data_IF_618398991453
#
_entry.id   IF_618398991453
#
_cell.length_a   1.000
_cell.length_b   1.000
_cell.length_c   1.000
_cell.angle_alpha   90.00
_cell.angle_beta   90.00
_cell.angle_gamma   90.00
#
_symmetry.space_group_name_H-M   'P 1'
#
loop_
_entity.id
_entity.type
_entity.pdbx_description
1 polymer ?
#
# COMPACT_ATOMS: atom_id res chain seq x y z
N UNK A 1 -33.35 35.81 13.86
CA UNK A 1 -33.70 35.17 13.55
C UNK A 1 -32.63 34.13 12.53
N UNK A 2 -32.90 32.37 12.58
CA UNK A 2 -32.31 31.42 12.11
C UNK A 2 -31.01 31.31 11.54
N UNK A 3 -30.03 32.29 11.42
CA UNK A 3 -28.96 32.59 9.88
C UNK A 3 -27.91 31.59 10.75
N UNK A 4 -28.12 30.87 11.60
CA UNK A 4 -26.69 29.42 12.08
C UNK A 4 -27.80 28.07 11.56
N UNK A 5 -28.66 27.85 11.27
CA UNK A 5 -29.03 27.08 10.52
C UNK A 5 -28.45 26.58 8.48
N UNK A 6 -28.46 27.62 8.24
CA UNK A 6 -28.03 27.41 7.58
C UNK A 6 -25.94 27.69 6.71
N UNK A 7 -25.73 27.26 8.02
CA UNK A 7 -23.86 27.34 8.07
C UNK A 7 -24.10 25.53 7.55
N UNK A 8 -23.29 25.44 6.25
CA UNK A 8 -22.86 24.31 5.88
C UNK A 8 -22.25 23.88 6.84
N UNK A 9 -22.72 22.55 7.39
CA UNK A 9 -21.67 22.11 8.66
C UNK A 9 -20.74 20.66 8.15
N UNK A 10 -19.88 21.39 6.76
CA UNK A 10 -18.68 20.75 6.41
C UNK A 10 -17.83 21.25 6.68
N UNK A 11 -17.41 20.86 7.96
CA UNK A 11 -16.58 21.00 8.82
C UNK A 11 -15.54 21.30 8.30
N UNK A 12 -14.20 21.85 8.36
CA UNK A 12 -13.38 22.53 8.32
C UNK A 12 -12.63 20.93 7.97
N UNK A 13 -12.24 20.71 7.03
CA UNK A 13 -11.82 19.44 6.06
C UNK A 13 -10.37 19.39 6.34
N UNK A 14 -9.95 17.90 6.91
CA UNK A 14 -8.21 17.68 7.17
C UNK A 14 -7.62 18.60 5.98
N UNK A 15 -7.08 19.58 5.97
CA UNK A 15 -5.84 19.47 5.25
C UNK A 15 -4.65 18.75 5.02
N UNK A 16 -4.68 17.89 4.09
CA UNK A 16 -3.86 17.03 4.18
C UNK A 16 -2.18 17.84 3.26
N UNK A 17 -1.12 17.58 4.24
CA UNK A 17 0.13 18.24 3.91
C UNK A 17 1.21 17.34 2.86
N UNK A 18 0.60 16.45 2.56
CA UNK A 18 1.51 15.77 1.00
C UNK A 18 0.04 14.92 0.36
N UNK A 19 -0.31 15.43 -0.51
CA UNK A 19 -1.27 14.29 -1.58
C UNK A 19 -1.02 12.83 -1.50
N UNK A 20 -2.15 12.17 -1.19
CA UNK A 20 -2.11 10.80 -1.24
C UNK A 20 -2.12 10.24 -2.82
N UNK A 21 -1.17 8.74 -2.85
CA UNK A 21 -1.35 8.03 -4.36
C UNK A 21 -2.96 7.72 -4.45
N UNK A 22 -3.31 7.30 -5.35
CA UNK A 22 -4.90 6.52 -5.63
C UNK A 22 -4.49 5.39 -5.33
N UNK A 23 -4.78 4.54 -4.17
CA UNK A 23 -4.93 2.96 -3.76
C UNK A 23 -4.86 2.49 -4.65
N UNK A 24 -5.77 2.43 -5.88
CA UNK A 24 -5.76 1.11 -6.98
C UNK A 24 -4.87 1.30 -8.11
N UNK A 25 -4.01 2.89 -7.92
CA UNK A 25 -2.66 2.74 -8.77
C UNK A 25 -1.98 1.89 -7.89
N UNK A 26 -1.76 1.51 -6.42
CA UNK A 26 -0.63 0.77 -5.77
C UNK A 26 -0.68 -0.97 -6.53
N UNK A 27 -1.73 -1.35 -7.09
CA UNK A 27 -1.82 -2.70 -7.23
C UNK A 27 -0.63 -2.68 -8.53
N UNK A 28 0.11 -1.44 -9.25
CA UNK A 28 0.91 -2.24 -10.55
C UNK A 28 2.25 -2.37 -9.31
N UNK A 29 2.99 -1.66 -8.61
CA UNK A 29 3.95 -1.94 -7.72
C UNK A 29 3.51 -3.61 -6.97
N UNK A 30 2.57 -3.38 -6.48
CA UNK A 30 2.20 -4.90 -5.83
C UNK A 30 2.40 -6.18 -6.82
N UNK A 31 1.85 -5.90 -8.04
CA UNK A 31 1.93 -6.90 -8.94
C UNK A 31 3.64 -7.13 -9.28
N UNK A 32 4.04 -5.83 -9.76
CA UNK A 32 5.72 -5.94 -10.26
C UNK A 32 6.17 -5.92 -8.99
N UNK A 33 6.40 -5.41 -8.31
CA UNK A 33 7.58 -5.66 -6.66
C UNK A 33 6.99 -6.33 -5.89
N UNK A 34 6.12 -7.25 -5.74
CA UNK A 34 5.19 -8.09 -4.91
C UNK A 34 5.16 -7.36 -3.74
N UNK A 35 4.80 -8.24 -1.85
CA UNK A 35 4.65 -7.61 -1.38
C UNK A 35 5.45 -6.98 -0.46
N UNK A 36 6.41 -6.52 -0.39
CA UNK A 36 7.59 -5.75 -0.04
C UNK A 36 7.54 -4.23 -0.27
N UNK A 37 7.02 -4.12 -1.54
CA UNK A 37 7.16 -2.85 -2.58
C UNK A 37 5.45 -2.29 -2.23
N UNK A 38 4.67 -3.47 -2.42
CA UNK A 38 2.83 -2.94 -1.86
C UNK A 38 3.25 -2.50 -0.26
N UNK A 39 3.66 -2.78 0.95
CA UNK A 39 3.90 -2.55 2.01
C UNK A 39 4.33 -1.36 2.36
N UNK A 40 5.68 -0.98 1.59
CA UNK A 40 6.50 0.26 1.58
C UNK A 40 5.47 1.28 1.28
N UNK A 41 4.76 1.73 0.04
CA UNK A 41 3.98 2.16 -0.32
C UNK A 41 2.76 2.39 0.19
N UNK A 42 1.92 1.19 0.52
CA UNK A 42 0.51 1.04 1.54
C UNK A 42 0.69 2.20 2.48
N UNK A 43 1.83 1.87 3.56
CA UNK A 43 2.44 2.47 4.56
C UNK A 43 2.53 3.99 4.60
N UNK A 44 3.43 4.30 3.48
CA UNK A 44 3.64 6.08 2.89
C UNK A 44 2.21 6.26 2.81
N UNK A 45 1.56 5.75 2.09
CA UNK A 45 0.14 6.19 1.48
C UNK A 45 -0.82 6.36 2.34
N UNK A 46 -0.96 5.40 3.66
CA UNK A 46 -1.83 5.29 5.10
C UNK A 46 -1.47 6.76 5.79
N UNK A 47 0.01 7.61 5.74
CA UNK A 47 0.89 8.13 6.49
C UNK A 47 -0.27 9.56 5.94
N UNK A 48 0.39 9.21 4.21
CA UNK A 48 -0.19 10.84 3.58
C UNK A 48 -1.42 10.90 3.54
N UNK A 49 -2.44 9.71 3.84
CA UNK A 49 -4.16 9.95 3.99
C UNK A 49 -4.08 10.33 5.31
N UNK A 50 -3.16 10.49 6.75
CA UNK A 50 -3.52 10.35 8.06
C UNK A 50 -4.79 9.74 8.78
N UNK A 51 -4.19 8.42 8.37
CA UNK A 51 -4.54 7.23 8.40
C UNK A 51 -4.47 6.89 10.07
N UNK A 52 -5.05 6.49 11.13
CA UNK A 52 -5.46 6.51 12.37
C UNK A 52 -3.76 4.96 12.34
N UNK A 53 -3.40 5.20 13.52
CA UNK A 53 -2.73 3.67 13.92
C UNK A 53 -3.13 2.56 13.45
N UNK A 54 -4.05 2.07 13.82
CA UNK A 54 -4.04 0.82 13.60
C UNK A 54 -4.73 0.23 12.44
N UNK A 55 -4.96 1.10 11.28
CA UNK A 55 -4.81 1.09 9.74
C UNK A 55 -3.16 1.45 9.46
N UNK A 56 -2.52 1.71 9.36
CA UNK A 56 -1.45 1.93 9.11
C UNK A 56 -0.53 0.44 9.65
N UNK A 57 -1.04 0.17 10.98
CA UNK A 57 -0.59 -1.37 11.93
C UNK A 57 -0.92 -2.66 10.93
N UNK A 58 -2.46 -2.58 10.55
CA UNK A 58 -3.06 -3.63 9.43
C UNK A 58 -2.38 -4.02 8.30
N UNK A 59 -1.85 -2.96 7.38
CA UNK A 59 -1.24 -2.48 6.52
C UNK A 59 0.18 -3.18 6.54
N UNK A 60 0.75 -2.50 7.79
CA UNK A 60 2.54 -3.39 7.83
C UNK A 60 2.42 -4.55 8.52
N UNK A 61 1.30 -5.09 9.42
CA UNK A 61 1.27 -6.31 9.48
C UNK A 61 0.65 -7.45 8.32
N UNK A 62 -0.19 -6.98 7.71
CA UNK A 62 -0.26 -7.46 6.76
C UNK A 62 0.86 -8.20 5.61
N UNK A 63 1.37 -6.97 5.21
CA UNK A 63 2.52 -7.25 4.33
C UNK A 63 3.66 -7.75 5.15
N UNK A 64 4.46 -7.99 6.75
CA UNK A 64 5.02 -8.72 7.14
C UNK A 64 4.45 -10.09 7.12
N UNK A 65 3.20 -10.51 7.42
CA UNK A 65 2.81 -11.99 7.35
C UNK A 65 3.08 -12.06 5.78
N UNK A 66 2.63 -11.69 4.51
CA UNK A 66 3.03 -11.67 3.28
C UNK A 66 4.30 -11.78 2.75
N UNK A 67 5.33 -11.38 3.46
CA UNK A 67 6.57 -11.64 2.86
C UNK A 67 7.13 -12.74 3.92
N UNK A 68 7.47 -12.64 5.32
CA UNK A 68 7.37 -14.19 6.28
C UNK A 68 6.20 -15.46 4.98
N UNK A 69 5.47 -15.45 4.91
CA UNK A 69 5.00 -16.74 3.99
C UNK A 69 5.35 -16.89 2.67
N UNK A 70 5.75 -15.64 1.99
CA UNK A 70 6.39 -15.82 0.88
C UNK A 70 7.81 -16.61 0.75
N UNK A 71 8.42 -16.14 1.88
CA UNK A 71 9.63 -17.09 2.24
C UNK A 71 9.70 -18.32 2.59
N UNK A 72 8.86 -18.55 3.80
CA UNK A 72 8.77 -19.95 4.54
C UNK A 72 8.36 -20.65 2.84
N UNK A 73 6.83 -20.24 1.92
CA UNK A 73 6.77 -21.38 0.85
C UNK A 73 7.91 -21.42 -0.24
N UNK A 74 8.82 -20.28 -0.64
CA UNK A 74 9.89 -20.62 -1.39
C UNK A 74 11.25 -21.71 -1.02
N UNK A 75 10.78 -21.39 0.86
CA UNK A 75 11.53 -22.64 1.14
C UNK A 75 11.32 -23.69 1.38
N UNK A 76 10.47 -24.23 1.64
CA UNK A 76 9.63 -25.35 1.51
C UNK A 76 9.62 -26.17 0.66
N UNK A 77 9.30 -25.76 -1.00
CA UNK A 77 8.93 -26.19 -2.17
C UNK A 77 10.03 -25.95 -3.34
N UNK A 78 11.72 -25.72 -2.50
CA UNK A 78 12.58 -25.71 -2.60
C UNK A 78 12.88 -25.55 -4.26
N UNK A 79 12.31 -24.41 -4.90
CA UNK A 79 12.48 -23.69 -6.48
C UNK A 79 12.45 -22.34 -6.76
N UNK A 80 13.38 -21.71 -7.31
CA UNK A 80 12.95 -20.64 -7.84
C UNK A 80 11.77 -20.56 -8.86
N UNK A 81 11.20 -21.58 -9.57
CA UNK A 81 10.53 -21.84 -10.30
C UNK A 81 9.16 -21.73 -9.57
N UNK A 82 8.79 -20.17 -9.86
CA UNK A 82 7.21 -19.83 -9.21
C UNK A 82 7.41 -18.76 -8.36
N UNK A 83 8.63 -18.51 -7.78
CA UNK A 83 9.19 -17.18 -6.98
C UNK A 83 8.35 -15.97 -7.30
N UNK A 84 8.19 -15.93 -8.27
CA UNK A 84 7.69 -14.86 -8.58
C UNK A 84 6.32 -14.78 -8.99
N UNK A 85 5.75 -15.60 -9.22
CA UNK A 85 4.17 -15.73 -9.22
C UNK A 85 3.56 -16.20 -7.58
N UNK A 86 4.36 -16.42 -6.56
CA UNK A 86 3.95 -16.29 -5.06
C UNK A 86 3.89 -14.93 -4.82
N UNK A 87 5.30 -14.05 -5.22
CA UNK A 87 5.41 -12.50 -5.13
C UNK A 87 4.34 -11.79 -5.67
N UNK A 88 3.58 -12.11 -7.18
CA UNK A 88 2.90 -11.46 -7.00
C UNK A 88 1.34 -11.80 -6.56
N UNK A 89 1.33 -12.89 -6.10
CA UNK A 89 0.21 -13.03 -5.34
C UNK A 89 -0.09 -12.87 -3.92
N UNK A 90 1.17 -12.81 -3.09
CA UNK A 90 1.17 -12.41 -1.67
C UNK A 90 1.42 -10.56 -2.23
N UNK A 91 1.35 -9.89 -2.86
CA UNK A 91 1.83 -8.87 -3.31
C UNK A 91 0.26 -8.23 -3.31
N UNK A 92 -0.52 -8.55 -4.60
CA UNK A 92 -1.74 -8.91 -4.75
C UNK A 92 -2.72 -8.87 -3.24
N UNK A 93 -2.43 -9.82 -2.68
CA UNK A 93 -3.05 -9.78 -1.11
C UNK A 93 -3.05 -8.69 -0.24
N UNK A 94 -1.70 -8.09 -0.01
CA UNK A 94 -1.64 -6.82 0.91
C UNK A 94 -2.00 -5.69 -0.04
N UNK A 95 -1.81 -5.99 -1.03
CA UNK A 95 -3.12 -4.34 -2.01
C UNK A 95 -4.38 -4.70 -1.92
N UNK A 96 -5.11 -5.76 -1.84
CA UNK A 96 -6.39 -5.79 -1.08
C UNK A 96 -6.67 -5.50 0.30
N UNK A 97 -5.50 -5.89 1.18
CA UNK A 97 -5.84 -4.50 2.59
C UNK A 97 -5.69 -3.43 2.51
N UNK A 98 -4.44 -2.53 1.53
CA UNK A 98 -4.60 -1.41 0.60
C UNK A 98 -5.26 -0.53 0.35
N UNK A 99 -6.11 -1.31 -0.28
CA UNK A 99 -7.24 -1.01 -0.85
C UNK A 99 -8.68 -1.37 -0.42
N UNK A 100 -9.14 -1.92 0.64
CA UNK A 100 -9.64 -1.72 1.83
C UNK A 100 -9.82 -1.14 2.82
N UNK A 101 -8.50 -0.49 3.21
CA UNK A 101 -8.49 0.36 4.36
C UNK A 101 -8.16 1.71 3.90
N UNK A 102 -7.82 1.93 2.45
CA UNK A 102 -7.74 3.21 2.29
C UNK A 102 -8.72 3.95 1.15
N UNK A 103 -9.39 2.56 0.58
CA UNK A 103 -10.44 3.23 -0.18
C UNK A 103 -11.57 4.67 0.04
N UNK A 104 -11.89 4.54 1.47
CA UNK A 104 -12.85 5.45 1.90
C UNK A 104 -12.21 6.73 2.22
N UNK A 105 -11.28 6.29 3.02
CA UNK A 105 -10.54 8.09 2.83
C UNK A 105 -10.18 8.48 1.76
N UNK A 106 -9.16 7.67 0.73
CA UNK A 106 -9.49 8.18 -0.37
C UNK A 106 -10.36 8.83 -1.11
N UNK A 107 -11.53 8.54 -0.91
CA UNK A 107 -12.43 8.98 -1.38
C UNK A 107 -12.84 10.33 -1.15
N UNK A 108 -13.15 10.27 0.53
CA UNK A 108 -13.45 11.44 0.97
C UNK A 108 -12.39 12.41 0.64
N UNK A 109 -10.88 12.70 0.46
CA UNK A 109 -9.98 13.53 -0.31
C UNK A 109 -10.37 13.49 -1.86
N UNK A 110 -11.02 13.29 -2.41
CA UNK A 110 -11.02 13.55 -4.01
C UNK A 110 -12.27 13.85 -4.35
N UNK A 111 -13.81 13.57 -2.90
CA UNK A 111 -14.67 14.64 -2.68
C UNK A 111 -14.57 16.11 -2.52
N UNK A 112 -13.17 16.01 -1.73
CA UNK A 112 -12.51 16.98 -1.34
C UNK A 112 -12.13 18.24 -2.54
N UNK A 113 -12.11 17.84 -3.78
CA UNK A 113 -11.81 18.41 -4.95
C UNK A 113 -9.79 17.84 -4.38
N UNK A 114 -9.18 16.87 -3.88
CA UNK A 114 -8.03 16.68 -4.08
C UNK A 114 -7.62 16.15 -4.85
N UNK A 115 -6.54 16.51 -5.75
CA UNK A 115 -5.96 15.75 -6.44
C UNK A 115 -4.75 15.02 -6.66
N UNK A 116 -4.71 13.22 -6.43
CA UNK A 116 -4.01 12.50 -6.24
C UNK A 116 -2.33 12.92 -6.49
N UNK A 117 -1.29 12.26 -6.22
CA UNK A 117 0.18 12.48 -6.54
C UNK A 117 0.63 11.87 -7.77
N UNK A 118 1.56 11.64 -8.44
CA UNK A 118 1.94 10.97 -9.09
C UNK A 118 2.53 9.48 -8.71
N UNK A 119 2.21 8.57 -8.78
CA UNK A 119 2.42 7.37 -8.12
C UNK A 119 3.97 6.87 -8.87
N UNK A 120 4.46 7.06 -10.41
CA UNK A 120 4.68 6.56 -11.34
C UNK A 120 6.71 6.64 -10.78
N UNK A 121 6.94 7.46 -10.35
CA UNK A 121 8.43 7.98 -9.66
C UNK A 121 8.90 6.93 -9.01
N UNK A 122 7.20 7.03 -7.43
CA UNK A 122 7.88 6.38 -6.19
C UNK A 122 7.76 4.81 -6.56
N UNK A 123 6.57 4.66 -7.06
CA UNK A 123 6.27 3.36 -7.99
C UNK A 123 7.17 2.35 -8.34
N UNK A 124 8.07 3.18 -9.16
CA UNK A 124 9.19 2.43 -9.87
C UNK A 124 9.94 2.46 -9.13
N UNK A 125 10.53 3.16 -8.46
CA UNK A 125 11.54 2.73 -7.27
C UNK A 125 11.20 2.19 -5.96
N UNK A 126 10.03 1.60 -5.75
CA UNK A 126 9.77 0.68 -4.59
C UNK A 126 9.74 -0.53 -5.37
N UNK A 127 9.26 -0.70 -6.91
CA UNK A 127 9.06 -1.97 -7.31
C UNK A 127 11.08 -2.63 -7.68
N UNK A 128 11.71 -1.99 -7.87
CA UNK A 128 13.36 -1.79 -8.36
C UNK A 128 13.64 -2.19 -6.93
N UNK A 129 13.66 -0.80 -5.99
CA UNK A 129 14.56 -1.16 -4.82
C UNK A 129 13.96 -2.63 -3.95
N UNK A 130 12.69 -2.50 -3.76
CA UNK A 130 12.01 -3.65 -2.67
C UNK A 130 12.07 -4.99 -3.53
N UNK A 131 11.74 -4.97 -4.46
CA UNK A 131 11.89 -6.21 -5.45
C UNK A 131 13.18 -6.92 -5.87
N UNK A 132 14.32 -5.93 -5.49
CA UNK A 132 15.49 -6.79 -5.46
C UNK A 132 15.86 -6.58 -4.05
N UNK A 133 15.53 -6.03 -2.94
CA UNK A 133 15.79 -6.26 -2.08
C UNK A 133 15.15 -7.86 -1.52
N UNK A 134 13.83 -8.13 -1.85
CA UNK A 134 12.83 -8.67 -1.68
C UNK A 134 13.64 -10.10 -2.12
N UNK A 135 14.21 -10.60 -3.24
CA UNK A 135 15.13 -11.39 -4.65
C UNK A 135 16.45 -11.93 -3.50
N UNK A 136 17.19 -10.82 -2.91
CA UNK A 136 18.16 -11.02 -2.36
C UNK A 136 18.05 -11.66 -1.06
N UNK A 137 17.16 -11.74 -0.44
CA UNK A 137 16.27 -11.88 1.38
C UNK A 137 15.61 -13.54 0.65
N UNK A 138 15.39 -13.96 -0.30
CA UNK A 138 14.77 -14.88 -1.07
C UNK A 138 16.55 -16.00 -1.13
N UNK A 139 17.04 -16.00 -1.63
CA UNK A 139 18.53 -16.16 -2.28
C UNK A 139 19.36 -16.51 -0.78
N UNK A 140 19.49 -15.07 0.44
CA UNK A 140 20.20 -15.78 1.34
C UNK A 140 19.33 -16.34 2.46
N UNK A 141 17.90 -16.50 2.45
CA UNK A 141 17.41 -17.15 3.10
C UNK A 141 16.85 -18.78 2.67
N UNK A 142 16.87 -18.94 1.85
CA UNK A 142 16.57 -20.59 0.94
C UNK A 142 17.72 -20.76 0.23
N UNK A 143 18.44 -20.16 -0.22
CA UNK A 143 19.86 -20.91 -0.99
C UNK A 143 20.51 -21.31 0.47
#
# INVERSE_FOLDING_TARGET
MNDDLFQPTIGARPVLAVPPWRPSSIVYPAFFGGPLAVTVLGVLNARRLALGRNQQLAVAAAGLAAVVARLAVTGLFAGQAGARTLGTLFGLAVWGVVAATQKKAFRAYEYGAGEPASLFGPGLAAVIGCGLLENILIAVVVD
#
